data_IF_315149771928
#
_entry.id   IF_315149771928
#
_cell.length_a   1.000
_cell.length_b   1.000
_cell.length_c   1.000
_cell.angle_alpha   90.00
_cell.angle_beta   90.00
_cell.angle_gamma   90.00
#
_symmetry.space_group_name_H-M   'P 1'
#
loop_
_entity.id
_entity.type
_entity.pdbx_description
1 polymer ?
#
# COMPACT_ATOMS: atom_id res chain seq x y z
N UNK A 1 19.74 -2.07 10.58
CA UNK A 1 20.09 -1.56 12.30
C UNK A 1 20.25 -0.14 11.87
N UNK A 2 21.25 0.32 11.66
CA UNK A 2 21.53 1.83 11.49
C UNK A 2 20.06 2.63 10.96
N UNK A 3 19.35 2.07 10.26
CA UNK A 3 18.45 2.93 9.44
C UNK A 3 17.07 2.85 10.67
N UNK A 4 17.12 2.07 11.51
CA UNK A 4 16.38 1.53 12.46
C UNK A 4 16.31 3.35 13.72
N UNK A 5 17.79 3.06 13.85
CA UNK A 5 18.12 3.67 14.84
C UNK A 5 17.63 5.43 14.36
N UNK A 6 18.33 5.39 13.04
CA UNK A 6 18.05 6.70 12.62
C UNK A 6 16.60 7.25 12.40
N UNK A 7 15.70 6.12 12.21
CA UNK A 7 14.18 6.66 12.58
C UNK A 7 13.79 6.56 13.51
N UNK A 8 14.76 6.27 14.47
CA UNK A 8 14.04 6.40 16.39
C UNK A 8 14.20 7.76 16.48
N UNK A 9 15.41 8.19 16.38
CA UNK A 9 15.90 9.67 16.71
C UNK A 9 15.25 10.76 15.98
N UNK A 10 14.53 10.34 15.04
CA UNK A 10 14.25 11.62 13.67
C UNK A 10 12.52 10.98 14.44
N UNK A 11 12.58 10.05 14.58
CA UNK A 11 10.59 10.63 15.03
C UNK A 11 10.68 10.96 16.77
N UNK A 12 11.94 11.09 17.72
CA UNK A 12 12.01 11.62 18.62
C UNK A 12 12.26 13.45 18.82
N UNK A 13 12.70 13.46 17.34
CA UNK A 13 12.94 15.06 17.40
C UNK A 13 12.22 15.97 16.87
N UNK A 14 11.49 14.89 16.57
CA UNK A 14 10.16 15.35 15.51
C UNK A 14 8.68 15.67 16.65
N UNK A 15 8.62 14.33 17.57
CA UNK A 15 7.59 14.38 18.78
C UNK A 15 8.07 14.97 19.69
N UNK A 16 9.11 15.23 20.49
CA UNK A 16 9.31 15.60 21.28
C UNK A 16 10.17 16.97 21.45
N UNK A 17 10.93 17.10 20.42
CA UNK A 17 11.68 18.59 20.60
C UNK A 17 10.50 19.46 19.03
N UNK A 18 9.73 18.60 18.83
CA UNK A 18 8.58 19.60 17.92
C UNK A 18 9.34 20.28 16.47
N UNK A 19 10.15 19.30 16.25
CA UNK A 19 10.99 19.78 14.85
C UNK A 19 10.34 19.33 13.59
N UNK A 20 10.56 20.18 12.68
CA UNK A 20 9.85 19.78 11.70
C UNK A 20 11.09 19.35 10.78
N UNK A 21 11.00 17.49 10.24
CA UNK A 21 12.51 17.03 9.57
C UNK A 21 11.98 16.89 8.21
N UNK A 22 12.84 17.35 7.66
CA UNK A 22 13.36 17.30 5.69
C UNK A 22 14.08 16.08 5.53
N UNK A 23 13.47 14.96 5.00
CA UNK A 23 14.66 13.81 4.54
C UNK A 23 13.98 13.37 3.15
N UNK A 24 15.75 13.18 2.23
CA UNK A 24 15.54 12.55 1.46
C UNK A 24 15.68 11.21 1.33
N UNK A 25 14.77 10.28 0.73
CA UNK A 25 14.89 8.78 0.61
C UNK A 25 14.65 8.46 -0.32
N UNK A 26 14.80 7.02 -0.72
CA UNK A 26 14.70 5.90 -2.09
C UNK A 26 14.06 4.60 -1.16
N UNK A 27 13.65 4.97 0.39
CA UNK A 27 13.59 3.63 1.13
C UNK A 27 12.07 3.98 1.32
N UNK A 28 11.23 2.94 0.90
CA UNK A 28 9.39 3.51 0.86
C UNK A 28 9.16 3.33 2.21
N UNK A 29 9.57 2.53 3.51
CA UNK A 29 9.50 2.40 4.51
C UNK A 29 9.32 3.82 5.73
N UNK A 30 10.60 4.64 4.97
CA UNK A 30 10.32 6.07 5.50
C UNK A 30 9.57 6.83 4.68
N UNK A 31 9.09 6.74 3.64
CA UNK A 31 8.18 7.49 3.57
C UNK A 31 6.75 7.12 3.68
N UNK A 32 6.56 5.95 3.97
CA UNK A 32 5.32 5.46 4.79
C UNK A 32 5.38 6.05 6.07
N UNK A 33 6.19 6.54 6.66
CA UNK A 33 6.16 6.65 7.90
C UNK A 33 6.03 8.56 8.06
N UNK A 34 6.29 9.28 7.26
CA UNK A 34 6.36 10.87 6.77
C UNK A 34 5.19 11.21 7.35
N UNK A 35 4.72 12.54 7.72
CA UNK A 35 3.71 13.53 7.68
C UNK A 35 3.50 13.39 6.52
N UNK A 36 3.96 14.52 5.40
CA UNK A 36 3.71 14.58 3.68
C UNK A 36 4.98 13.99 2.73
N UNK A 37 4.41 13.71 1.62
CA UNK A 37 5.82 13.01 0.91
C UNK A 37 5.61 13.52 -0.34
N UNK A 38 6.81 14.14 -1.16
CA UNK A 38 6.70 14.32 -2.29
C UNK A 38 7.54 13.39 -3.35
N UNK A 39 7.17 13.01 -4.19
CA UNK A 39 7.70 12.32 -4.96
C UNK A 39 8.19 13.08 -6.19
N UNK A 40 9.59 13.06 -6.69
CA UNK A 40 10.16 13.49 -7.85
C UNK A 40 10.82 12.20 -8.58
N UNK A 41 10.56 12.67 -10.11
CA UNK A 41 10.88 11.83 -11.28
C UNK A 41 11.40 12.81 -12.27
N UNK A 42 12.83 12.41 -12.55
CA UNK A 42 13.28 13.70 -13.99
C UNK A 42 13.19 15.06 -13.14
N UNK A 43 13.35 15.51 -12.52
CA UNK A 43 13.50 16.63 -12.11
C UNK A 43 12.25 17.57 -11.71
N UNK A 44 10.93 16.53 -12.12
CA UNK A 44 10.14 17.00 -11.60
C UNK A 44 8.99 16.46 -10.75
N UNK A 45 8.37 17.50 -9.92
CA UNK A 45 6.74 16.91 -8.72
C UNK A 45 5.85 16.00 -9.72
N UNK A 46 6.28 14.89 -9.33
CA UNK A 46 4.81 13.47 -10.08
C UNK A 46 3.70 13.55 -9.28
N UNK A 47 4.15 13.64 -7.99
CA UNK A 47 2.92 13.45 -7.09
C UNK A 47 3.22 13.70 -5.57
N UNK A 48 2.04 14.01 -4.65
CA UNK A 48 2.55 15.15 -3.56
C UNK A 48 1.19 14.40 -2.50
N UNK A 49 1.73 14.60 -0.91
CA UNK A 49 0.56 14.55 -0.41
C UNK A 49 0.66 13.57 0.91
N UNK A 50 -0.25 13.27 1.95
CA UNK A 50 0.02 12.18 2.66
C UNK A 50 0.48 10.98 2.30
N UNK A 51 0.78 9.97 3.20
CA UNK A 51 1.16 8.96 2.49
C UNK A 51 -0.08 8.22 2.31
N UNK A 52 -1.07 8.06 3.50
CA UNK A 52 -2.61 7.48 3.11
C UNK A 52 -3.51 8.60 1.70
N UNK A 53 -3.31 9.66 1.63
CA UNK A 53 -3.59 10.40 0.30
C UNK A 53 -3.14 9.71 -0.86
N UNK A 54 -1.53 9.72 -0.48
CA UNK A 54 -1.02 9.19 -1.99
C UNK A 54 -1.44 7.22 -2.49
N UNK A 55 -1.86 6.64 -1.38
CA UNK A 55 -2.38 5.10 -1.51
C UNK A 55 -3.40 5.08 -1.77
N UNK A 56 -4.60 6.03 -1.33
CA UNK A 56 -6.02 5.93 -1.63
C UNK A 56 -6.02 6.79 -3.06
N UNK A 57 -5.20 7.60 -3.73
CA UNK A 57 -5.31 8.04 -4.99
C UNK A 57 -4.86 7.08 -6.04
N UNK A 58 -3.90 6.54 -6.31
CA UNK A 58 -2.94 5.64 -6.81
C UNK A 58 -2.83 4.09 -6.39
N UNK A 59 -3.03 3.61 -5.41
CA UNK A 59 -3.52 2.50 -5.44
C UNK A 59 -4.89 1.62 -5.26
N UNK A 60 -4.50 0.55 -5.41
CA UNK A 60 -5.70 -0.49 -5.09
C UNK A 60 -5.20 -1.12 -4.04
N UNK A 61 -6.46 -1.35 -2.85
CA UNK A 61 -6.29 -2.39 -1.94
C UNK A 61 -6.46 -4.18 -2.34
N UNK A 62 -6.29 -5.10 -2.25
CA UNK A 62 -6.04 -6.52 -2.36
C UNK A 62 -6.97 -7.18 -1.05
N UNK A 63 -7.19 -8.42 -1.59
CA UNK A 63 -8.26 -9.61 -0.83
C UNK A 63 -7.47 -10.47 -1.43
N UNK A 64 -6.73 -11.28 -0.35
CA UNK A 64 -6.34 -12.65 -0.95
C UNK A 64 -7.64 -13.56 0.02
N UNK A 65 -8.08 -14.26 -1.10
CA UNK A 65 -9.09 -15.25 -0.40
C UNK A 65 -8.36 -17.11 -0.35
N UNK A 66 -8.53 -17.18 1.12
CA UNK A 66 -7.60 -18.95 1.35
C UNK A 66 -9.03 -20.22 1.33
N UNK A 67 -8.73 -21.17 0.53
CA UNK A 67 -10.19 -22.22 1.12
C UNK A 67 -11.08 -22.24 0.30
N UNK A 68 -11.05 -21.33 -0.76
CA UNK A 68 -12.45 -21.23 -1.82
C UNK A 68 -11.85 -21.54 -3.21
N UNK A 69 -13.28 -22.37 -3.81
CA UNK A 69 -13.21 -22.97 -4.54
C UNK A 69 -13.01 -21.82 -6.15
N UNK A 70 -12.90 -22.32 -7.20
CA UNK A 70 -12.58 -21.71 -8.32
C UNK A 70 -13.85 -20.92 -8.72
N UNK A 71 -15.09 -21.38 -8.45
CA UNK A 71 -16.52 -21.40 -8.79
C UNK A 71 -17.22 -20.61 -8.09
N UNK A 72 -16.55 -20.42 -6.49
CA UNK A 72 -16.66 -19.60 -5.35
C UNK A 72 -16.37 -18.18 -5.82
N UNK A 73 -15.42 -17.77 -6.15
CA UNK A 73 -14.32 -17.09 -6.19
C UNK A 73 -14.97 -16.17 -8.33
N UNK A 74 -15.27 -16.93 -9.03
CA UNK A 74 -16.17 -16.24 -9.92
C UNK A 74 -17.37 -16.00 -9.59
N UNK A 75 -18.66 -16.52 -8.61
CA UNK A 75 -19.64 -15.82 -8.24
C UNK A 75 -19.56 -14.49 -7.47
N UNK A 76 -17.76 -13.83 -7.15
CA UNK A 76 -17.59 -12.22 -6.99
C UNK A 76 -17.97 -11.45 -7.77
N UNK A 77 -18.10 -12.60 -9.24
CA UNK A 77 -17.89 -11.41 -10.69
C UNK A 77 -16.69 -10.32 -10.65
N UNK A 78 -15.49 -10.26 -10.10
CA UNK A 78 -14.78 -9.49 -10.63
C UNK A 78 -13.46 -10.45 -11.04
N UNK A 79 -12.44 -9.66 -11.65
CA UNK A 79 -11.14 -10.01 -12.04
C UNK A 79 -10.25 -10.49 -10.84
N UNK A 80 -9.80 -11.71 -10.78
CA UNK A 80 -9.20 -12.25 -9.74
C UNK A 80 -7.80 -13.35 -10.21
N UNK A 81 -7.18 -13.24 -9.72
CA UNK A 81 -5.38 -13.75 -9.72
C UNK A 81 -5.62 -14.97 -8.89
N UNK A 82 -4.92 -16.07 -9.15
CA UNK A 82 -4.59 -17.57 -8.79
C UNK A 82 -3.07 -17.00 -8.06
N UNK A 83 -3.37 -17.57 -6.24
CA UNK A 83 -2.07 -17.85 -5.73
C UNK A 83 -2.08 -18.79 -4.93
N UNK A 84 -1.01 -19.38 -4.48
CA UNK A 84 -0.37 -20.87 -3.88
C UNK A 84 -1.48 -20.94 -3.02
N UNK A 85 -2.05 -20.29 -2.67
CA UNK A 85 -3.02 -21.24 -1.33
C UNK A 85 -4.84 -20.51 -1.11
N UNK A 86 -4.91 -19.76 -2.82
CA UNK A 86 -6.26 -19.35 -3.11
C UNK A 86 -6.03 -18.13 -4.07
N UNK A 87 -6.93 -17.25 -3.94
CA UNK A 87 -6.73 -16.30 -5.05
C UNK A 87 -6.77 -15.08 -4.76
N UNK A 88 -6.40 -13.90 -5.05
CA UNK A 88 -6.54 -12.22 -4.89
C UNK A 88 -7.07 -11.79 -5.96
N UNK A 89 -7.95 -10.65 -5.60
CA UNK A 89 -8.62 -9.80 -5.97
C UNK A 89 -8.44 -8.25 -5.80
N UNK A 90 -8.54 -7.39 -6.79
CA UNK A 90 -8.35 -6.15 -6.06
C UNK A 90 -9.10 -5.72 -6.12
N UNK A 91 -9.41 -4.28 -5.20
CA UNK A 91 -10.43 -3.56 -4.63
C UNK A 91 -10.15 -1.97 -4.73
N UNK A 92 -11.27 -1.40 -5.46
CA UNK A 92 -10.74 0.41 -5.63
C UNK A 92 -10.56 0.86 -3.83
N UNK A 93 -10.55 0.29 -2.94
CA UNK A 93 -10.44 0.45 -1.25
C UNK A 93 -10.92 -0.38 -0.40
N UNK A 94 -10.77 -0.01 0.84
CA UNK A 94 -11.51 -0.63 2.06
C UNK A 94 -12.96 -0.74 2.09
N UNK A 95 -13.73 0.67 1.45
CA UNK A 95 -14.68 0.25 2.11
C UNK A 95 -15.72 -0.11 0.64
N UNK A 96 -14.97 -0.66 -0.24
CA UNK A 96 -15.55 -1.48 -1.44
C UNK A 96 -15.08 -2.98 -0.51
N UNK A 97 -13.99 -3.18 -0.33
CA UNK A 97 -13.97 -4.58 0.19
C UNK A 97 -14.68 -5.03 1.19
N UNK A 98 -15.09 -3.87 1.96
CA UNK A 98 -16.47 -4.21 3.43
C UNK A 98 -17.61 -4.68 2.80
N UNK A 99 -18.11 -3.55 1.82
CA UNK A 99 -19.33 -4.30 1.13
C UNK A 99 -18.95 -5.31 0.17
N UNK A 100 -18.09 -5.84 -0.24
CA UNK A 100 -17.53 -7.11 -0.94
C UNK A 100 -17.93 -8.39 0.13
N UNK A 101 -17.53 -8.17 0.81
CA UNK A 101 -17.25 -9.19 2.54
C UNK A 101 -18.60 -9.34 3.21
N UNK A 102 -19.40 -8.06 3.24
CA UNK A 102 -20.89 -8.41 3.61
C UNK A 102 -22.06 -9.14 2.54
N UNK A 103 -21.48 -8.54 1.20
CA UNK A 103 -22.68 -9.28 0.66
C UNK A 103 -22.48 -10.61 0.16
N UNK A 104 -20.92 -11.18 0.43
CA UNK A 104 -20.56 -12.68 0.41
C UNK A 104 -20.06 -13.02 1.47
N UNK A 105 -20.60 -13.29 2.81
CA UNK A 105 -20.07 -13.74 3.68
C UNK A 105 -19.60 -15.36 3.40
N UNK A 106 -20.51 -15.96 3.10
CA UNK A 106 -20.33 -17.28 2.66
C UNK A 106 -18.88 -17.61 2.13
N UNK A 107 -18.33 -16.66 1.34
CA UNK A 107 -17.27 -17.14 0.52
C UNK A 107 -15.98 -16.16 1.23
N UNK A 108 -16.31 -15.36 2.42
CA UNK A 108 -15.03 -14.51 2.92
C UNK A 108 -14.98 -15.12 4.23
N UNK A 109 -14.49 -16.48 4.33
CA UNK A 109 -14.54 -17.23 5.32
C UNK A 109 -12.76 -17.34 5.90
N UNK A 110 -12.06 -17.13 5.80
CA UNK A 110 -10.47 -16.95 5.20
C UNK A 110 -10.02 -15.97 4.49
N UNK A 111 -9.68 -14.94 4.63
CA UNK A 111 -9.17 -13.82 4.02
C UNK A 111 -8.28 -12.86 4.36
N UNK A 112 -7.15 -12.08 3.90
CA UNK A 112 -6.70 -11.40 4.41
C UNK A 112 -7.22 -9.60 3.32
N UNK A 113 -7.10 -8.60 4.07
CA UNK A 113 -7.06 -7.01 3.35
C UNK A 113 -5.88 -6.48 3.49
N UNK A 114 -5.60 -5.97 2.43
CA UNK A 114 -3.45 -5.62 2.67
C UNK A 114 -4.16 -4.12 1.79
N UNK A 115 -4.23 -3.23 2.36
CA UNK A 115 -3.78 -1.66 1.75
C UNK A 115 -2.53 -1.41 1.15
N UNK A 116 -2.88 -0.96 -0.22
CA UNK A 116 -1.23 -0.91 -0.45
C UNK A 116 -0.37 -0.18 -0.59
N UNK A 117 0.71 -0.01 -0.71
CA UNK A 117 1.76 0.00 0.07
C UNK A 117 2.32 1.45 -0.62
N UNK A 118 3.28 2.37 -0.37
CA UNK A 118 4.14 3.63 -0.91
C UNK A 118 5.15 3.03 -2.12
N UNK A 119 5.41 1.53 -2.22
CA UNK A 119 6.21 1.03 -3.16
C UNK A 119 5.57 0.86 -4.22
N UNK A 120 4.20 0.96 -4.15
CA UNK A 120 3.11 0.92 -5.15
C UNK A 120 2.88 2.10 -5.59
N UNK A 121 2.67 2.97 -4.92
CA UNK A 121 2.44 4.27 -4.95
C UNK A 121 3.90 5.06 -6.24
N UNK A 122 4.83 4.67 -5.27
CA UNK A 122 5.99 5.10 -6.40
C UNK A 122 5.97 4.66 -7.37
N UNK A 123 5.97 3.18 -7.91
CA UNK A 123 5.36 2.28 -9.13
C UNK A 123 4.64 2.93 -9.87
N UNK A 124 3.33 3.06 -9.30
CA UNK A 124 2.41 3.92 -10.24
C UNK A 124 2.14 5.28 -10.93
N UNK A 125 3.53 6.50 -10.25
CA UNK A 125 3.30 7.44 -10.46
C UNK A 125 4.77 7.56 -11.43
N UNK A 126 5.62 6.55 -11.32
CA UNK A 126 7.44 7.30 -12.29
C UNK A 126 6.81 5.60 -13.00
N UNK A 127 6.69 4.28 -13.10
CA UNK A 127 6.71 3.12 -13.75
C UNK A 127 7.66 2.83 -13.28
N UNK A 128 8.92 2.63 -12.42
CA UNK A 128 9.76 2.23 -11.94
C UNK A 128 9.73 1.55 -10.62
N UNK A 129 10.97 0.43 -10.93
CA UNK A 129 10.60 -0.30 -9.63
C UNK A 129 11.81 0.15 -8.66
N UNK A 130 11.59 -0.05 -7.34
CA UNK A 130 12.81 0.63 -6.26
C UNK A 130 13.54 -0.65 -5.68
N UNK A 131 14.78 -0.12 -5.00
CA UNK A 131 15.53 -1.12 -4.84
C UNK A 131 16.34 -1.99 -5.95
N UNK A 132 16.68 -3.35 -5.50
CA UNK A 132 18.02 -3.45 -6.29
C UNK A 132 17.76 -3.68 -7.87
N UNK A 133 16.59 -3.59 -8.22
CA UNK A 133 15.79 -3.60 -9.62
C UNK A 133 16.51 -3.29 -10.58
N UNK A 134 17.09 -2.27 -10.55
CA UNK A 134 18.37 -1.88 -11.48
C UNK A 134 18.61 -2.63 -12.69
#
# INVERSE_FOLDING_TARGET
FRRVLFRSVIERLRTEENMTVFLTTHYMEEAASAGYVVILDKGSIVAEGTPLELKNEYVHDTISLYGVTEDEIKALKTEYKAIRDGYRIQVKNTLEATKMIVKHQEIFRDYEVVKGGMDDVFLAVTGKILGGGQ
#
